data_IF_721703510359
#
_entry.id   IF_721703510359
#
_cell.length_a   1.000
_cell.length_b   1.000
_cell.length_c   1.000
_cell.angle_alpha   90.00
_cell.angle_beta   90.00
_cell.angle_gamma   90.00
#
_symmetry.space_group_name_H-M   'P 1'
#
loop_
_entity.id
_entity.type
_entity.pdbx_description
1 polymer ?
#
# COMPACT_ATOMS: atom_id res chain seq x y z
N UNK A 1 8.18 -0.25 8.62
CA UNK A 1 8.88 -1.64 8.00
C UNK A 1 9.79 -1.12 6.63
N UNK A 2 8.55 -2.26 6.00
CA UNK A 2 8.74 -1.87 4.33
C UNK A 2 9.60 -0.75 3.74
N UNK A 3 9.11 0.39 3.97
CA UNK A 3 8.97 1.96 3.38
C UNK A 3 10.31 2.31 4.00
N UNK A 4 10.64 2.01 5.86
CA UNK A 4 11.36 2.78 6.08
C UNK A 4 13.45 1.65 5.91
N UNK A 5 12.82 1.10 5.41
CA UNK A 5 14.12 0.04 5.31
C UNK A 5 14.68 0.44 3.73
N UNK A 6 13.74 0.50 2.56
CA UNK A 6 13.44 1.10 1.48
C UNK A 6 14.42 2.33 1.35
N UNK A 7 14.07 3.57 2.46
CA UNK A 7 14.73 4.99 2.72
C UNK A 7 15.90 4.73 3.38
N UNK A 8 16.00 4.10 4.36
CA UNK A 8 17.75 3.46 4.56
C UNK A 8 18.53 3.26 3.32
N UNK A 9 18.26 2.28 2.57
CA UNK A 9 19.16 1.81 1.77
C UNK A 9 19.18 2.65 0.42
N UNK A 10 18.21 3.86 0.21
CA UNK A 10 18.36 4.66 -0.82
C UNK A 10 17.57 4.04 -1.97
N UNK A 11 16.20 3.78 -1.95
CA UNK A 11 15.66 2.35 -2.57
C UNK A 11 14.47 3.42 -3.38
N UNK A 12 14.25 3.90 -4.06
CA UNK A 12 12.70 4.91 -4.16
C UNK A 12 11.26 4.38 -4.03
N UNK A 13 10.59 4.97 -3.24
CA UNK A 13 9.35 4.51 -2.68
C UNK A 13 8.44 5.45 -3.64
N UNK A 14 7.66 4.62 -3.76
CA UNK A 14 6.21 5.38 -4.09
C UNK A 14 5.10 4.65 -3.86
N UNK A 15 4.36 5.38 -3.07
CA UNK A 15 3.21 5.12 -1.95
C UNK A 15 2.13 5.25 -3.16
N UNK A 16 0.69 4.44 -2.83
CA UNK A 16 -0.53 4.29 -3.55
C UNK A 16 -1.05 4.67 -2.00
N UNK A 17 -2.22 5.59 -2.10
CA UNK A 17 -2.80 6.15 -1.24
C UNK A 17 -4.49 6.25 -1.57
N UNK A 18 -5.16 5.89 -1.11
CA UNK A 18 -6.64 5.71 -1.66
C UNK A 18 -7.33 6.61 -1.53
N UNK A 19 -6.98 7.97 -1.04
CA UNK A 19 -7.62 9.22 -0.92
C UNK A 19 -6.90 10.24 -0.14
N UNK A 20 -6.68 11.50 -0.40
CA UNK A 20 -6.50 12.31 0.12
C UNK A 20 -6.96 12.42 1.58
N UNK A 21 -6.05 12.77 2.88
CA UNK A 21 -6.35 12.56 4.39
C UNK A 21 -6.79 11.15 4.66
N UNK A 22 -6.36 10.39 4.63
CA UNK A 22 -6.76 8.53 4.62
C UNK A 22 -6.03 8.93 6.14
N UNK A 23 -4.89 9.31 7.02
CA UNK A 23 -4.82 9.56 8.06
C UNK A 23 -5.47 10.06 8.84
N UNK A 24 -6.75 11.15 8.54
CA UNK A 24 -7.67 11.88 9.42
C UNK A 24 -7.97 11.71 10.61
N UNK A 25 -8.29 9.87 10.80
CA UNK A 25 -9.15 9.55 12.04
C UNK A 25 -8.17 8.51 12.56
N UNK A 26 -6.52 8.63 12.63
CA UNK A 26 -6.04 8.10 13.10
C UNK A 26 -5.16 8.67 14.66
N UNK A 27 -4.66 8.15 15.16
CA UNK A 27 -3.91 9.01 16.72
C UNK A 27 -3.06 10.10 16.24
N UNK A 28 -2.49 10.88 16.44
CA UNK A 28 -1.80 11.84 16.33
C UNK A 28 -0.70 11.64 15.91
N UNK A 29 0.38 10.42 16.87
CA UNK A 29 1.60 9.92 16.90
C UNK A 29 1.76 9.63 15.22
N UNK A 30 0.85 8.52 14.98
CA UNK A 30 0.23 8.13 13.65
C UNK A 30 0.40 8.77 12.25
N UNK A 31 -0.08 9.82 12.59
CA UNK A 31 -0.25 10.86 11.78
C UNK A 31 1.34 11.57 11.46
N UNK A 32 1.93 11.77 12.49
CA UNK A 32 2.94 12.40 11.84
C UNK A 32 4.04 11.23 11.27
N UNK A 33 4.03 10.49 12.10
CA UNK A 33 4.78 9.06 11.34
C UNK A 33 4.58 9.09 9.73
N UNK A 34 3.09 8.92 10.15
CA UNK A 34 2.29 8.70 8.29
C UNK A 34 2.99 9.97 7.59
N UNK A 35 2.52 10.68 7.94
CA UNK A 35 2.96 12.06 6.73
C UNK A 35 4.66 12.39 6.65
N UNK A 36 5.57 11.60 7.89
CA UNK A 36 6.89 11.69 7.21
C UNK A 36 7.44 11.05 6.83
N UNK A 37 6.58 9.48 6.21
CA UNK A 37 6.75 8.42 5.25
C UNK A 37 6.73 9.64 3.95
N UNK A 38 5.30 10.07 4.36
CA UNK A 38 5.09 10.58 2.46
C UNK A 38 6.11 11.45 1.81
N UNK A 39 6.43 12.57 3.27
CA UNK A 39 7.56 13.32 2.62
C UNK A 39 8.52 13.30 2.23
N UNK A 40 8.98 11.72 2.49
CA UNK A 40 10.55 10.64 1.95
C UNK A 40 10.26 9.82 0.59
N UNK A 41 8.42 9.86 0.07
CA UNK A 41 8.43 9.11 -1.05
C UNK A 41 8.82 9.57 -2.41
N UNK A 42 9.33 9.18 -3.55
CA UNK A 42 9.70 9.09 -4.91
C UNK A 42 8.14 10.01 -5.28
N UNK A 43 7.20 9.35 -5.06
CA UNK A 43 5.91 9.55 -5.92
C UNK A 43 5.02 9.03 -4.45
N UNK A 44 4.01 9.97 -4.85
CA UNK A 44 2.40 9.69 -4.23
C UNK A 44 1.37 9.91 -4.90
N UNK A 45 0.96 9.04 -5.27
CA UNK A 45 -0.53 8.45 -5.70
C UNK A 45 -1.97 8.56 -4.93
N UNK A 46 -2.53 9.52 -4.98
CA UNK A 46 -4.17 9.32 -4.98
C UNK A 46 -5.08 8.66 -5.59
N UNK A 47 -5.15 8.35 -5.10
CA UNK A 47 -5.85 6.42 -6.28
C UNK A 47 -7.78 6.92 -6.57
N UNK A 48 -8.04 7.84 -5.56
CA UNK A 48 -9.61 7.80 -5.27
C UNK A 48 -9.37 9.81 -4.97
N UNK A 49 -10.61 10.66 -5.16
CA UNK A 49 -10.95 12.03 -5.23
C UNK A 49 -11.94 12.03 -3.48
N UNK A 50 -12.29 11.03 -3.44
CA UNK A 50 -13.04 10.67 -2.08
C UNK A 50 -13.26 9.86 -1.11
N UNK A 51 -13.05 10.11 -0.09
CA UNK A 51 -13.18 8.69 0.95
C UNK A 51 -14.49 7.78 0.62
N UNK A 52 -13.86 6.49 0.32
CA UNK A 52 -15.24 5.53 -0.11
C UNK A 52 -14.41 4.20 0.43
N UNK A 53 -15.14 3.28 0.88
CA UNK A 53 -14.87 1.51 0.74
C UNK A 53 -14.14 1.31 -0.73
N UNK A 54 -14.68 1.85 -2.20
CA UNK A 54 -14.26 1.47 -3.11
C UNK A 54 -12.71 2.05 -3.10
N UNK A 55 -12.37 3.28 -2.64
CA UNK A 55 -10.93 3.91 -2.62
C UNK A 55 -9.61 3.05 -2.30
N UNK A 56 -10.27 2.32 -1.36
CA UNK A 56 -8.73 0.89 -0.92
C UNK A 56 -8.99 -0.06 -1.72
N UNK A 57 -9.79 -0.70 -2.33
CA UNK A 57 -10.60 -1.20 -3.38
C UNK A 57 -9.43 -1.06 -4.82
N UNK A 58 -9.66 -0.36 -5.10
CA UNK A 58 -8.84 0.79 -6.08
C UNK A 58 -7.67 1.23 -5.79
N UNK A 59 -7.37 1.51 -4.74
CA UNK A 59 -6.01 1.55 -4.15
C UNK A 59 -5.02 0.32 -4.68
N UNK A 60 -5.70 -1.10 -3.95
CA UNK A 60 -4.99 -2.36 -4.39
C UNK A 60 -4.89 -2.38 -5.84
N UNK A 61 -6.21 -2.26 -6.82
CA UNK A 61 -6.08 -2.78 -8.33
C UNK A 61 -5.04 -1.51 -8.81
N UNK A 62 -4.74 -0.22 -8.40
CA UNK A 62 -3.62 0.49 -9.07
C UNK A 62 -2.65 -0.05 -8.76
N UNK A 63 -2.17 -0.05 -7.41
CA UNK A 63 -0.98 -0.97 -6.82
C UNK A 63 -0.54 -2.44 -7.56
N UNK A 64 -1.40 -2.85 -7.73
CA UNK A 64 -1.24 -4.32 -8.34
C UNK A 64 -1.20 -4.42 -9.80
N UNK A 65 -1.70 -3.20 -10.59
CA UNK A 65 -1.52 -2.97 -12.24
C UNK A 65 0.00 -2.52 -12.22
N UNK A 66 0.74 -2.05 -11.26
CA UNK A 66 1.89 -1.16 -11.36
C UNK A 66 3.25 -1.72 -10.48
N UNK A 67 2.92 -2.71 -10.51
CA UNK A 67 3.49 -3.91 -9.81
C UNK A 67 4.04 -4.87 -10.93
N UNK A 68 5.97 -5.34 -10.95
CA UNK A 68 6.37 -6.85 -11.64
C UNK A 68 6.30 -7.87 -10.82
N UNK A 69 6.32 -7.61 -9.06
CA UNK A 69 6.15 -8.56 -8.42
C UNK A 69 5.89 -8.26 -7.16
N UNK A 70 5.43 -9.27 -6.52
CA UNK A 70 4.55 -8.97 -5.47
C UNK A 70 5.26 -9.65 -3.95
N UNK A 71 5.12 -8.84 -2.46
CA UNK A 71 5.57 -9.60 -1.42
C UNK A 71 4.37 -9.62 -0.60
N UNK A 72 4.11 -10.46 0.06
CA UNK A 72 3.00 -10.35 1.01
C UNK A 72 3.15 -10.96 2.75
N UNK A 73 2.91 -9.93 3.65
CA UNK A 73 2.90 -10.65 4.88
C UNK A 73 1.84 -10.87 5.11
N UNK A 74 1.18 -11.73 5.50
CA UNK A 74 -0.31 -12.34 5.64
C UNK A 74 -0.37 -13.33 5.73
N UNK A 75 -1.52 -13.92 6.82
CA UNK A 75 -1.53 -15.60 7.11
C UNK A 75 -2.75 -16.62 6.32
N UNK A 76 -3.46 -15.77 5.67
CA UNK A 76 -4.66 -16.54 4.67
C UNK A 76 -6.20 -15.76 5.45
N UNK A 77 -5.78 -14.92 6.18
CA UNK A 77 -7.66 -14.38 6.80
C UNK A 77 -8.01 -13.13 5.89
N UNK A 78 -9.13 -13.63 5.50
CA UNK A 78 -10.02 -12.95 4.73
C UNK A 78 -9.71 -11.13 5.09
N UNK A 79 -9.82 -10.43 4.17
CA UNK A 79 -9.99 -8.63 4.39
C UNK A 79 -9.46 -8.16 3.06
N UNK A 80 -8.72 -6.70 3.53
CA UNK A 80 -8.70 -5.94 2.52
C UNK A 80 -6.60 -6.72 1.91
N UNK A 81 -5.63 -7.34 2.36
CA UNK A 81 -5.02 -8.07 1.66
C UNK A 81 -5.40 -9.12 1.17
N UNK A 82 -6.14 -10.18 1.38
CA UNK A 82 -6.95 -11.11 0.45
C UNK A 82 -7.35 -10.39 -0.68
N UNK A 83 -7.93 -9.52 -1.11
CA UNK A 83 -8.82 -8.74 -1.94
C UNK A 83 -7.33 -8.50 -2.73
N UNK A 84 -5.91 -7.68 -2.22
CA UNK A 84 -4.97 -7.42 -3.13
C UNK A 84 -3.99 -8.89 -3.63
N UNK A 85 -4.47 -10.10 -2.76
CA UNK A 85 -3.67 -11.21 -3.51
C UNK A 85 -4.71 -11.94 -4.54
N UNK A 86 -5.85 -11.80 -4.29
CA UNK A 86 -6.80 -11.77 -5.93
C UNK A 86 -6.57 -11.61 -6.70
N UNK A 87 -6.05 -9.94 -6.90
CA UNK A 87 -5.72 -9.41 -8.04
C UNK A 87 -4.06 -9.64 -8.60
N UNK A 88 -3.22 -10.18 -7.56
CA UNK A 88 -2.13 -10.39 -8.04
C UNK A 88 -2.05 -11.78 -8.98
N UNK A 89 -2.95 -12.59 -8.07
CA UNK A 89 -3.27 -14.36 -9.29
C UNK A 89 -3.77 -14.08 -10.17
N UNK A 90 -4.77 -13.13 -10.02
CA UNK A 90 -5.19 -13.08 -11.72
C UNK A 90 -4.77 -12.32 -13.05
N UNK A 91 -3.44 -11.37 -11.97
CA UNK A 91 -2.92 -10.96 -13.17
C UNK A 91 -1.47 -11.65 -13.68
N UNK A 92 -1.48 -12.45 -12.62
CA UNK A 92 0.15 -13.71 -12.69
C UNK A 92 0.97 -13.12 -12.25
N UNK A 93 1.13 -12.02 -11.44
CA UNK A 93 2.49 -11.57 -10.64
C UNK A 93 3.47 -12.51 -9.86
N UNK A 94 4.42 -12.94 -9.86
CA UNK A 94 5.62 -13.82 -9.41
C UNK A 94 4.95 -12.94 -7.78
N UNK A 95 4.32 -13.67 -6.59
CA UNK A 95 4.45 -13.56 -5.54
C UNK A 95 4.86 -14.43 -4.52
N UNK A 96 6.06 -13.74 -3.86
CA UNK A 96 6.60 -14.16 -2.30
C UNK A 96 5.54 -14.06 -1.30
N UNK A 97 5.18 -14.98 -0.48
CA UNK A 97 4.40 -15.13 0.59
C UNK A 97 5.01 -15.28 2.12
N UNK A 98 4.67 -14.22 2.97
CA UNK A 98 5.48 -14.79 4.46
C UNK A 98 4.55 -14.43 5.17
N UNK A 99 4.84 -16.09 5.95
CA UNK A 99 3.49 -16.06 7.04
C UNK A 99 3.83 -15.49 8.52
N UNK A 100 2.78 -14.79 9.01
CA UNK A 100 2.79 -14.38 10.15
C UNK A 100 1.92 -15.21 10.99
#
# INVERSE_FOLDING_TARGET
>A
MFAEIAFELGIPVHAYVPFYGQESRWPDHAKRMYRSMIHQCESVFFCADRPSKDAFLLRNAVMVKNADVAVAVWNGSPGGTAHAIDLIHIRGLPLTMIDV
#
